data_IF_184899887190
#
_entry.id   IF_184899887190
#
_cell.length_a   1.000
_cell.length_b   1.000
_cell.length_c   1.000
_cell.angle_alpha   90.00
_cell.angle_beta   90.00
_cell.angle_gamma   90.00
#
_symmetry.space_group_name_H-M   'P 1'
#
loop_
_entity.id
_entity.type
_entity.pdbx_description
1 polymer ?
#
# COMPACT_ATOMS: atom_id res chain seq x y z
N UNK A 1 -53.22 -25.96 -16.16
CA UNK A 1 -54.38 -25.84 -16.24
C UNK A 1 -54.46 -26.44 -15.13
N UNK A 2 -55.25 -26.25 -14.29
CA UNK A 2 -56.14 -27.03 -13.11
C UNK A 2 -57.20 -25.89 -12.39
N UNK A 3 -58.65 -25.70 -13.19
CA UNK A 3 -59.33 -24.08 -12.41
C UNK A 3 -60.36 -25.19 -11.58
N UNK A 4 -60.18 -24.55 -10.56
CA UNK A 4 -61.58 -24.77 -9.33
C UNK A 4 -61.75 -23.04 -8.93
N UNK A 5 -62.87 -22.95 -9.16
CA UNK A 5 -63.57 -21.54 -8.50
C UNK A 5 -64.87 -21.83 -7.42
N UNK A 6 -64.73 -21.25 -6.23
CA UNK A 6 -66.14 -21.29 -5.23
C UNK A 6 -65.28 -20.35 -4.24
N UNK A 7 -66.33 -19.95 -4.08
CA UNK A 7 -66.88 -18.24 -3.69
C UNK A 7 -66.67 -17.07 -2.91
N UNK A 8 -66.46 -16.12 -3.18
CA UNK A 8 -66.28 -14.80 -1.83
C UNK A 8 -67.29 -14.63 -1.34
N UNK A 9 -67.44 -15.26 -0.33
CA UNK A 9 -68.35 -14.84 0.78
C UNK A 9 -68.03 -13.04 1.76
N UNK A 10 -69.51 -12.54 1.16
CA UNK A 10 -69.77 -11.01 1.82
C UNK A 10 -68.59 -10.12 2.89
N UNK A 11 -68.32 -9.56 3.03
CA UNK A 11 -67.57 -8.85 4.11
C UNK A 11 -68.39 -7.45 4.34
N UNK A 12 -69.56 -8.02 5.57
CA UNK A 12 -70.57 -6.76 5.34
C UNK A 12 -69.02 -5.93 6.61
N UNK A 13 -69.28 -4.59 5.47
CA UNK A 13 -68.36 -3.38 5.86
C UNK A 13 -69.63 -3.01 6.96
N UNK A 14 -69.60 -2.59 8.23
CA UNK A 14 -70.92 -1.41 8.79
C UNK A 14 -70.26 -0.63 8.42
N UNK A 15 -71.62 0.70 8.28
CA UNK A 15 -71.53 2.23 7.70
C UNK A 15 -71.00 2.70 9.30
N UNK A 16 -69.90 3.45 9.25
CA UNK A 16 -69.54 4.72 9.97
C UNK A 16 -70.42 5.85 9.37
N UNK A 17 -71.41 5.97 9.54
CA UNK A 17 -72.53 7.64 9.53
C UNK A 17 -71.39 8.38 10.01
N UNK A 18 -70.94 9.29 9.06
CA UNK A 18 -70.44 10.43 9.39
C UNK A 18 -71.60 11.44 9.14
N UNK A 19 -72.03 12.16 10.41
CA UNK A 19 -72.47 13.38 11.06
C UNK A 19 -72.07 14.99 11.09
N UNK A 20 -72.04 15.19 9.75
CA UNK A 20 -71.37 16.53 9.78
C UNK A 20 -72.80 17.79 10.37
N UNK A 21 -72.60 18.12 11.52
CA UNK A 21 -73.17 19.08 11.67
C UNK A 21 -72.44 19.82 12.53
N UNK A 22 -71.26 21.07 12.14
CA UNK A 22 -72.16 22.16 11.77
C UNK A 22 -71.93 23.18 13.23
N UNK A 23 -70.68 24.06 12.98
CA UNK A 23 -70.35 25.11 14.01
C UNK A 23 -71.26 25.76 13.97
N UNK A 24 -71.77 25.71 15.52
CA UNK A 24 -72.45 27.54 15.82
C UNK A 24 -71.63 27.27 16.90
N UNK A 25 -70.81 28.39 17.19
CA UNK A 25 -69.88 28.94 18.46
C UNK A 25 -71.02 29.82 19.34
N UNK A 26 -70.74 28.69 20.80
CA UNK A 26 -71.65 29.52 21.91
C UNK A 26 -70.81 29.64 23.32
N UNK A 27 -69.37 30.80 23.30
CA UNK A 27 -68.69 31.08 24.32
C UNK A 27 -69.31 30.36 26.04
N UNK A 28 -69.41 29.50 26.64
CA UNK A 28 -70.25 28.90 27.80
C UNK A 28 -69.26 29.09 28.72
N UNK A 29 -68.96 29.47 29.97
CA UNK A 29 -68.37 30.33 30.93
C UNK A 29 -67.54 28.76 31.97
N UNK A 30 -66.24 28.92 32.14
CA UNK A 30 -65.72 27.73 33.13
C UNK A 30 -65.97 27.37 33.98
N UNK A 31 -66.94 27.91 34.67
CA UNK A 31 -67.94 26.83 36.10
C UNK A 31 -67.83 25.31 35.68
N UNK A 32 -68.08 24.98 35.10
CA UNK A 32 -69.15 23.21 34.81
C UNK A 32 -67.43 22.53 34.84
N UNK A 33 -66.35 22.58 34.27
CA UNK A 33 -65.11 22.03 34.46
C UNK A 33 -64.51 21.89 35.89
N UNK A 34 -64.54 23.01 36.64
CA UNK A 34 -64.13 22.78 37.58
C UNK A 34 -64.59 22.47 38.92
N UNK A 35 -65.78 22.00 38.75
CA UNK A 35 -66.78 21.21 39.75
C UNK A 35 -66.30 19.42 39.28
N UNK A 36 -66.34 19.36 37.76
CA UNK A 36 -65.70 18.05 37.57
C UNK A 36 -64.24 17.14 38.31
N UNK A 37 -63.81 18.51 37.70
CA UNK A 37 -62.55 17.70 38.20
C UNK A 37 -62.18 18.02 40.24
N UNK A 38 -63.12 19.24 41.06
CA UNK A 38 -62.79 18.64 42.24
C UNK A 38 -63.51 17.38 42.04
N UNK A 39 -64.70 17.22 42.03
CA UNK A 39 -65.64 16.09 42.44
C UNK A 39 -64.42 14.29 41.25
N UNK A 40 -63.77 14.24 40.58
CA UNK A 40 -62.57 13.85 40.50
C UNK A 40 -61.52 13.52 41.34
N UNK A 41 -60.74 14.38 41.59
CA UNK A 41 -59.80 14.61 42.17
C UNK A 41 -60.47 14.23 43.75
N UNK A 42 -61.65 14.21 44.29
CA UNK A 42 -62.12 14.20 45.80
C UNK A 42 -62.41 12.17 45.35
N UNK A 43 -62.99 11.67 44.28
CA UNK A 43 -63.17 10.29 43.95
C UNK A 43 -61.53 9.45 44.17
N UNK A 44 -60.78 10.21 43.55
CA UNK A 44 -59.42 9.51 43.29
C UNK A 44 -58.55 9.77 44.61
N UNK A 45 -58.69 10.81 45.53
CA UNK A 45 -57.39 11.03 46.85
C UNK A 45 -58.45 10.43 47.93
N UNK A 46 -59.84 9.96 47.67
CA UNK A 46 -60.32 9.61 48.93
C UNK A 46 -60.95 10.45 50.19
N UNK A 47 -60.50 10.26 51.23
CA UNK A 47 -59.74 10.95 52.58
C UNK A 47 -59.34 11.55 52.70
N UNK A 48 -58.42 11.74 51.83
CA UNK A 48 -56.64 12.86 51.52
C UNK A 48 -57.80 14.53 51.44
N UNK A 49 -56.92 15.92 51.60
CA UNK A 49 -57.81 16.99 51.33
C UNK A 49 -56.82 17.06 50.38
N UNK A 50 -57.91 17.75 49.25
CA UNK A 50 -57.07 18.59 47.92
C UNK A 50 -56.43 19.54 48.34
N UNK A 51 -54.99 19.38 47.75
CA UNK A 51 -53.97 20.43 48.01
C UNK A 51 -54.32 21.43 47.17
N UNK A 52 -54.39 23.01 47.24
CA UNK A 52 -54.35 23.87 46.94
C UNK A 52 -53.37 24.15 45.79
N UNK A 53 -54.57 24.31 44.44
CA UNK A 53 -53.77 24.53 43.01
C UNK A 53 -54.11 25.75 42.64
N UNK A 54 -53.16 26.15 41.67
CA UNK A 54 -53.52 27.51 40.91
C UNK A 54 -54.45 26.82 39.74
N UNK A 55 -55.64 27.86 39.92
CA UNK A 55 -56.81 27.69 39.10
C UNK A 55 -56.91 28.69 38.05
N UNK A 56 -55.77 28.44 36.98
CA UNK A 56 -55.67 28.99 35.72
C UNK A 56 -56.58 28.18 34.22
N UNK A 57 -56.69 28.61 33.17
CA UNK A 57 -57.18 28.43 32.48
C UNK A 57 -56.65 26.73 31.54
N UNK A 58 -55.20 27.21 31.62
CA UNK A 58 -54.25 26.19 31.75
C UNK A 58 -54.50 25.00 32.18
N UNK A 59 -54.40 24.93 33.79
CA UNK A 59 -54.28 24.04 35.05
C UNK A 59 -55.84 23.40 34.83
N UNK A 60 -56.39 23.79 35.00
CA UNK A 60 -57.96 23.74 34.77
C UNK A 60 -58.69 22.45 33.43
N UNK A 61 -57.50 22.69 31.80
CA UNK A 61 -58.08 22.49 30.85
C UNK A 61 -56.88 20.63 31.43
N UNK A 62 -55.62 21.12 31.30
CA UNK A 62 -55.01 19.81 31.71
C UNK A 62 -55.59 19.04 32.89
N UNK A 63 -56.36 19.21 33.82
CA UNK A 63 -56.85 18.52 34.71
C UNK A 63 -58.25 17.43 34.49
N UNK A 64 -58.96 18.64 33.68
CA UNK A 64 -59.71 18.15 32.57
C UNK A 64 -59.65 16.93 32.29
N UNK A 65 -58.42 17.30 30.82
CA UNK A 65 -58.06 15.79 29.83
C UNK A 65 -57.61 14.85 30.95
N UNK A 66 -56.62 15.44 32.06
CA UNK A 66 -56.56 13.89 32.52
C UNK A 66 -57.74 13.24 33.40
N UNK A 67 -58.88 14.13 33.70
CA UNK A 67 -59.94 13.44 34.48
C UNK A 67 -60.41 12.31 33.32
N UNK A 68 -60.88 12.79 32.39
CA UNK A 68 -60.89 12.32 31.25
C UNK A 68 -60.66 10.62 30.82
N UNK A 69 -59.58 11.07 30.59
CA UNK A 69 -58.33 10.09 30.04
C UNK A 69 -58.30 9.20 31.02
N UNK A 70 -58.45 9.22 32.16
CA UNK A 70 -58.14 8.50 33.93
C UNK A 70 -59.51 7.51 33.67
N UNK A 71 -60.92 8.64 33.59
CA UNK A 71 -61.83 7.77 33.19
C UNK A 71 -62.09 6.30 32.54
N UNK A 72 -61.80 6.96 31.28
CA UNK A 72 -61.60 6.61 29.96
C UNK A 72 -60.63 5.34 30.74
N UNK A 73 -59.81 4.95 30.88
CA UNK A 73 -58.87 4.07 31.40
C UNK A 73 -59.45 3.38 32.27
N UNK A 74 -59.91 3.71 33.21
CA UNK A 74 -60.55 3.02 34.66
C UNK A 74 -61.71 2.08 33.97
N UNK A 75 -62.41 2.97 33.10
CA UNK A 75 -63.75 1.95 32.46
C UNK A 75 -62.95 0.86 31.73
N UNK A 76 -61.61 1.06 30.99
CA UNK A 76 -61.08 -0.32 30.04
C UNK A 76 -60.77 -1.11 30.72
N UNK A 77 -60.13 -0.70 32.08
CA UNK A 77 -59.53 -1.88 32.96
C UNK A 77 -60.50 -2.42 33.34
N UNK A 78 -61.90 -1.97 33.78
CA UNK A 78 -62.67 -2.95 34.54
C UNK A 78 -63.46 -3.72 33.49
N UNK A 79 -63.69 -3.41 32.12
CA UNK A 79 -64.04 -4.31 31.30
C UNK A 79 -62.31 -4.96 30.87
N UNK A 80 -61.42 -4.81 31.31
CA UNK A 80 -60.44 -6.40 30.59
C UNK A 80 -60.72 -6.71 31.95
N UNK A 81 -61.00 -6.53 33.40
CA UNK A 81 -60.55 -7.73 34.71
C UNK A 81 -62.14 -8.30 34.34
N UNK A 82 -63.38 -7.50 33.49
CA UNK A 82 -64.33 -8.55 33.65
C UNK A 82 -64.59 -9.55 32.95
N UNK A 83 -64.12 -9.29 32.28
CA UNK A 83 -63.33 -10.55 30.32
C UNK A 83 -62.52 -11.57 30.82
N UNK A 84 -61.25 -11.15 31.98
CA UNK A 84 -60.56 -12.13 32.64
C UNK A 84 -61.26 -12.68 33.49
N UNK A 85 -62.47 -12.01 34.29
CA UNK A 85 -63.39 -13.35 35.26
C UNK A 85 -64.04 -14.13 34.62
N UNK A 86 -64.60 -13.37 33.32
CA UNK A 86 -65.84 -14.54 32.75
C UNK A 86 -64.65 -15.96 31.76
N UNK A 87 -63.61 -14.68 31.41
CA UNK A 87 -62.94 -16.15 30.57
C UNK A 87 -62.37 -17.36 31.89
N UNK A 88 -61.96 -17.28 32.86
CA UNK A 88 -61.85 -17.22 33.67
C UNK A 88 -63.04 -18.42 34.50
N UNK A 89 -64.05 -18.18 34.42
CA UNK A 89 -65.06 -18.86 34.58
C UNK A 89 -65.48 -20.23 33.58
N UNK A 90 -65.36 -19.78 32.64
CA UNK A 90 -65.25 -20.46 31.14
C UNK A 90 -64.47 -21.84 30.95
N UNK A 91 -63.47 -21.19 31.29
CA UNK A 91 -62.18 -21.98 31.39
C UNK A 91 -62.13 -22.81 32.71
N UNK A 92 -62.79 -22.96 33.64
CA UNK A 92 -63.13 -23.64 35.26
C UNK A 92 -64.29 -24.33 34.43
N UNK A 93 -65.49 -24.10 34.21
CA UNK A 93 -66.30 -24.69 33.81
C UNK A 93 -66.16 -25.84 32.63
N UNK A 94 -65.19 -25.53 31.55
CA UNK A 94 -64.37 -26.24 30.78
C UNK A 94 -63.88 -27.70 31.56
N UNK A 95 -62.95 -26.91 32.39
CA UNK A 95 -62.24 -28.07 33.19
C UNK A 95 -63.21 -29.39 33.50
N UNK A 96 -64.25 -28.44 34.69
CA UNK A 96 -65.14 -29.87 35.58
C UNK A 96 -65.63 -30.69 34.27
N UNK A 97 -66.27 -30.19 33.39
CA UNK A 97 -67.45 -30.18 32.14
C UNK A 97 -66.03 -31.98 31.81
N UNK A 98 -64.88 -31.50 31.56
CA UNK A 98 -64.18 -32.68 30.81
C UNK A 98 -64.01 -33.63 32.09
N UNK A 99 -63.73 -32.76 33.06
CA UNK A 99 -63.20 -34.07 34.40
C UNK A 99 -64.25 -34.61 34.73
N UNK A 100 -66.10 -34.69 34.92
CA UNK A 100 -67.06 -35.07 34.74
C UNK A 100 -67.16 -36.09 33.64
N UNK A 101 -67.28 -35.74 32.66
CA UNK A 101 -67.11 -36.74 31.17
C UNK A 101 -66.03 -37.85 31.43
N UNK A 102 -64.74 -37.72 31.80
CA UNK A 102 -64.11 -38.17 31.57
C UNK A 102 -64.03 -39.65 32.91
N UNK A 103 -65.12 -39.15 34.23
CA UNK A 103 -65.38 -39.48 34.89
C UNK A 103 -65.79 -40.50 34.58
N UNK A 104 -67.52 -40.41 33.67
CA UNK A 104 -68.69 -41.12 33.33
C UNK A 104 -68.14 -41.76 32.34
N UNK A 105 -67.18 -41.81 31.67
CA UNK A 105 -66.44 -42.32 30.13
C UNK A 105 -66.14 -43.38 30.38
N UNK A 106 -65.22 -43.65 31.17
CA UNK A 106 -63.71 -44.22 31.80
C UNK A 106 -63.94 -44.74 33.52
N UNK A 107 -65.26 -44.51 34.00
CA UNK A 107 -65.41 -44.65 35.02
C UNK A 107 -64.59 -44.38 36.03
N UNK A 108 -64.74 -44.78 37.44
CA UNK A 108 -64.10 -44.22 38.45
C UNK A 108 -62.38 -45.39 38.50
N UNK A 109 -62.71 -45.87 37.65
CA UNK A 109 -61.27 -46.54 37.56
C UNK A 109 -59.84 -45.67 37.20
N UNK A 110 -59.89 -44.92 36.69
CA UNK A 110 -58.98 -44.04 35.74
C UNK A 110 -58.42 -42.93 37.13
N UNK A 111 -58.50 -42.92 38.40
CA UNK A 111 -58.00 -41.86 39.70
C UNK A 111 -57.50 -43.66 39.73
N UNK A 112 -57.93 -44.75 39.62
CA UNK A 112 -56.99 -46.11 40.08
C UNK A 112 -56.02 -46.47 39.47
N UNK A 113 -54.94 -44.96 39.03
CA UNK A 113 -53.61 -45.77 38.23
C UNK A 113 -53.19 -46.39 39.32
N UNK A 114 -52.41 -47.47 39.03
CA UNK A 114 -50.84 -48.02 40.17
C UNK A 114 -49.74 -46.74 40.14
N UNK A 115 -49.09 -46.89 41.31
CA UNK A 115 -48.62 -45.67 41.42
C UNK A 115 -47.66 -45.34 40.42
N UNK A 116 -46.72 -46.33 39.62
CA UNK A 116 -46.35 -46.18 38.55
C UNK A 116 -46.73 -45.65 37.07
N UNK A 117 -48.19 -46.44 37.13
CA UNK A 117 -49.32 -45.54 36.40
C UNK A 117 -49.21 -43.74 36.04
N UNK A 118 -49.59 -43.51 37.65
CA UNK A 118 -49.61 -42.23 37.47
C UNK A 118 -48.29 -41.57 37.61
N UNK A 119 -47.15 -41.99 37.96
CA UNK A 119 -45.67 -41.66 37.40
C UNK A 119 -46.03 -41.24 35.86
N UNK A 120 -46.09 -42.26 35.39
CA UNK A 120 -45.80 -42.24 33.84
C UNK A 120 -46.44 -41.23 32.91
N UNK A 121 -47.97 -41.12 33.19
CA UNK A 121 -48.86 -39.83 33.17
C UNK A 121 -48.47 -38.57 33.02
N UNK A 122 -47.69 -38.75 34.55
CA UNK A 122 -47.27 -37.58 34.91
C UNK A 122 -46.32 -36.84 34.24
N UNK A 123 -45.12 -37.95 34.06
CA UNK A 123 -43.76 -37.20 33.21
C UNK A 123 -44.22 -37.08 31.57
N UNK A 124 -45.32 -37.89 31.12
CA UNK A 124 -45.94 -37.49 30.00
C UNK A 124 -46.43 -36.13 29.98
N UNK A 125 -47.48 -35.87 30.80
CA UNK A 125 -47.54 -34.71 30.70
C UNK A 125 -46.68 -33.29 30.89
N UNK A 126 -45.57 -33.51 31.77
CA UNK A 126 -44.59 -32.65 31.71
C UNK A 126 -43.57 -32.48 30.39
N UNK A 127 -43.57 -33.82 30.03
CA UNK A 127 -42.47 -34.12 28.78
C UNK A 127 -43.18 -32.92 27.82
N UNK A 128 -44.55 -33.25 27.33
CA UNK A 128 -45.40 -32.73 26.73
C UNK A 128 -45.82 -30.90 27.25
N UNK A 129 -45.70 -30.80 28.12
CA UNK A 129 -45.61 -28.94 28.72
C UNK A 129 -44.04 -28.74 28.29
N UNK A 130 -43.05 -29.12 28.68
CA UNK A 130 -41.86 -28.80 27.96
C UNK A 130 -41.76 -28.89 26.98
N UNK A 131 -42.04 -29.85 25.87
CA UNK A 131 -42.03 -29.97 24.47
C UNK A 131 -43.03 -28.38 24.06
N UNK A 132 -44.09 -28.19 24.26
CA UNK A 132 -44.99 -27.53 24.27
C UNK A 132 -45.87 -28.10 23.04
N UNK A 133 -45.91 -29.50 23.12
CA UNK A 133 -46.67 -30.64 22.06
C UNK A 133 -48.61 -30.04 22.26
N UNK A 134 -49.18 -30.00 20.57
CA UNK A 134 -50.34 -29.39 20.71
C UNK A 134 -51.51 -30.70 21.36
N UNK A 135 -50.52 -31.94 20.67
CA UNK A 135 -51.61 -33.07 21.77
C UNK A 135 -50.39 -34.48 22.33
N UNK A 136 -50.92 -34.86 23.25
CA UNK A 136 -50.06 -35.86 23.62
C UNK A 136 -50.18 -37.11 22.28
N UNK A 137 -50.41 -37.18 21.36
CA UNK A 137 -49.86 -38.12 20.11
C UNK A 137 -48.78 -38.62 20.19
N UNK A 138 -48.18 -39.66 19.29
CA UNK A 138 -47.06 -39.91 19.40
C UNK A 138 -46.30 -39.38 18.19
N UNK A 139 -47.08 -38.80 17.19
CA UNK A 139 -46.81 -38.09 15.95
C UNK A 139 -46.23 -36.45 16.13
N UNK A 140 -47.21 -35.40 16.98
CA UNK A 140 -46.74 -34.57 17.66
C UNK A 140 -45.31 -34.38 18.12
N UNK A 141 -45.29 -35.37 19.46
CA UNK A 141 -43.90 -35.60 20.06
C UNK A 141 -42.93 -35.80 19.63
N UNK A 142 -42.82 -36.52 18.40
CA UNK A 142 -42.03 -37.33 17.09
C UNK A 142 -41.56 -35.81 16.30
N UNK A 143 -42.32 -35.06 15.96
CA UNK A 143 -42.07 -33.67 15.17
C UNK A 143 -41.49 -32.68 15.81
N UNK A 144 -41.89 -32.48 17.10
CA UNK A 144 -40.90 -31.42 17.98
C UNK A 144 -39.72 -32.02 18.48
N UNK A 145 -39.50 -33.23 18.90
CA UNK A 145 -38.19 -33.97 19.25
C UNK A 145 -37.24 -33.86 18.04
N UNK A 146 -38.24 -33.92 16.04
CA UNK A 146 -37.23 -33.85 15.42
C UNK A 146 -36.82 -32.57 15.04
N UNK A 147 -37.41 -31.79 14.68
CA UNK A 147 -37.36 -30.48 14.85
C UNK A 147 -36.13 -29.67 16.08
N UNK A 148 -36.58 -30.16 17.21
CA UNK A 148 -35.45 -30.04 18.69
C UNK A 148 -34.00 -30.25 18.13
N UNK A 149 -33.92 -31.79 17.73
CA UNK A 149 -32.56 -32.64 17.14
C UNK A 149 -32.13 -31.83 15.63
N UNK A 150 -32.75 -31.41 15.18
CA UNK A 150 -32.41 -30.39 13.96
C UNK A 150 -31.60 -29.44 14.07
N UNK A 151 -32.49 -28.14 15.02
CA UNK A 151 -31.93 -27.66 15.55
C UNK A 151 -30.73 -27.48 15.78
N UNK A 152 -30.60 -28.32 17.01
CA UNK A 152 -29.55 -28.50 17.72
C UNK A 152 -28.45 -29.03 16.71
N UNK A 153 -28.56 -29.95 16.17
CA UNK A 153 -27.60 -30.09 15.37
C UNK A 153 -26.75 -29.12 14.32
N UNK A 154 -27.62 -28.16 13.89
CA UNK A 154 -27.20 -26.64 13.27
C UNK A 154 -26.50 -26.04 13.91
N UNK A 155 -27.19 -25.98 15.20
CA UNK A 155 -26.40 -24.73 16.32
C UNK A 155 -24.71 -25.84 16.54
N UNK A 156 -24.76 -26.93 16.42
CA UNK A 156 -23.32 -27.63 16.79
C UNK A 156 -22.72 -27.48 15.27
N UNK A 157 -23.53 -27.96 14.17
CA UNK A 157 -22.08 -27.35 13.40
C UNK A 157 -21.95 -25.93 13.26
N UNK A 158 -22.66 -24.95 13.39
CA UNK A 158 -22.24 -23.69 13.58
C UNK A 158 -21.01 -23.56 14.62
N UNK A 159 -20.92 -24.27 15.54
CA UNK A 159 -20.28 -24.11 16.92
C UNK A 159 -18.62 -24.93 15.98
N UNK A 160 -18.63 -25.76 15.88
CA UNK A 160 -17.64 -26.27 15.63
C UNK A 160 -17.23 -25.15 14.27
N UNK A 161 -17.31 -25.09 13.40
CA UNK A 161 -17.47 -23.98 11.95
C UNK A 161 -16.49 -22.51 13.22
N UNK A 162 -17.36 -22.36 14.04
CA UNK A 162 -16.77 -20.99 14.80
C UNK A 162 -15.41 -21.90 15.29
N UNK A 163 -15.59 -22.59 15.51
CA UNK A 163 -14.44 -23.05 16.43
C UNK A 163 -12.94 -23.58 15.69
N UNK A 164 -13.27 -23.89 14.45
CA UNK A 164 -12.52 -23.81 13.59
C UNK A 164 -11.95 -22.45 12.60
N UNK A 165 -12.30 -21.80 12.53
CA UNK A 165 -12.39 -20.12 11.93
C UNK A 165 -11.36 -19.26 12.99
N UNK A 166 -11.70 -19.62 14.49
CA UNK A 166 -10.96 -19.25 15.34
C UNK A 166 -9.31 -19.69 15.71
N UNK A 167 -9.33 -21.18 15.36
CA UNK A 167 -8.23 -21.95 15.49
C UNK A 167 -7.01 -21.38 13.97
N UNK A 168 -8.23 -21.48 13.21
CA UNK A 168 -7.24 -20.55 11.92
C UNK A 168 -6.42 -19.01 12.03
N UNK A 169 -7.62 -17.97 12.32
CA UNK A 169 -7.64 -17.00 13.19
C UNK A 169 -5.90 -16.93 13.68
N UNK A 170 -6.28 -17.72 15.33
CA UNK A 170 -5.03 -17.40 16.27
C UNK A 170 -3.47 -18.49 14.89
N UNK A 171 -3.51 -19.09 14.32
CA UNK A 171 -2.39 -19.59 13.85
C UNK A 171 -1.86 -18.46 12.92
N UNK A 172 -2.57 -17.47 12.16
CA UNK A 172 -2.39 -16.57 11.00
C UNK A 172 -1.89 -15.57 12.25
N UNK A 173 -2.38 -15.68 13.23
CA UNK A 173 -2.09 -14.19 14.39
C UNK A 173 -0.64 -14.63 14.62
N UNK A 174 -0.53 -15.72 15.02
CA UNK A 174 1.35 -16.18 15.46
C UNK A 174 1.73 -16.26 14.30
N UNK A 175 1.51 -16.55 13.21
CA UNK A 175 2.48 -16.37 12.24
C UNK A 175 3.03 -14.63 11.75
N UNK A 176 1.65 -13.83 11.98
CA UNK A 176 1.98 -12.53 11.90
C UNK A 176 2.58 -11.77 13.09
N UNK A 177 2.94 -12.16 13.65
CA UNK A 177 3.38 -11.63 15.40
C UNK A 177 5.39 -12.43 15.35
N UNK A 178 5.04 -13.79 14.58
CA UNK A 178 6.89 -14.27 14.09
C UNK A 178 6.89 -13.26 13.46
N UNK A 179 6.42 -12.82 11.99
CA UNK A 179 7.17 -11.94 11.04
C UNK A 179 7.32 -10.51 11.70
N UNK A 180 6.67 -9.71 12.21
CA UNK A 180 7.09 -8.61 12.92
C UNK A 180 8.31 -8.77 13.97
N UNK A 181 7.93 -9.24 15.01
CA UNK A 181 9.35 -9.78 15.32
C UNK A 181 10.85 -9.80 14.41
N UNK A 182 10.55 -10.52 13.45
CA UNK A 182 11.73 -10.41 12.17
C UNK A 182 11.54 -9.19 11.90
N UNK A 183 10.86 -8.47 11.64
CA UNK A 183 11.15 -7.00 10.48
C UNK A 183 11.49 -5.79 11.48
N UNK A 184 11.04 -6.29 12.77
CA UNK A 184 11.97 -5.30 14.17
C UNK A 184 13.07 -6.17 13.94
N UNK A 185 14.01 -6.87 14.16
CA UNK A 185 15.17 -6.82 14.06
C UNK A 185 16.04 -6.49 12.97
N UNK A 186 15.64 -7.13 11.56
CA UNK A 186 15.89 -6.48 10.66
C UNK A 186 16.35 -5.05 10.49
N UNK A 187 14.70 -4.42 10.75
CA UNK A 187 14.70 -2.71 10.96
C UNK A 187 15.99 -2.11 11.80
N UNK A 188 16.48 -2.91 13.09
CA UNK A 188 17.26 -2.22 13.51
C UNK A 188 18.72 -2.94 13.29
N UNK A 189 18.97 -3.72 12.45
CA UNK A 189 20.17 -3.87 11.94
C UNK A 189 20.23 -3.14 10.09
N UNK A 190 19.04 -3.20 9.69
CA UNK A 190 19.42 -1.60 8.92
C UNK A 190 19.87 -0.13 9.60
N UNK A 191 19.34 -0.02 10.64
CA UNK A 191 19.77 1.31 11.39
C UNK A 191 21.01 1.55 11.83
N UNK A 192 21.38 0.29 12.13
CA UNK A 192 23.11 0.44 12.71
C UNK A 192 24.08 0.52 11.30
N UNK A 193 23.41 -0.50 10.07
CA UNK A 193 24.06 0.02 8.99
C UNK A 193 24.15 1.64 8.31
N UNK A 194 23.39 2.15 8.66
CA UNK A 194 22.83 3.23 7.94
C UNK A 194 24.12 4.17 9.02
N UNK A 195 23.82 4.24 10.35
CA UNK A 195 24.81 4.89 11.30
C UNK A 195 26.12 4.61 10.80
N UNK A 196 26.35 3.86 10.44
CA UNK A 196 27.64 3.39 9.78
C UNK A 196 28.80 3.72 8.39
N UNK A 197 27.43 4.01 7.74
CA UNK A 197 27.64 4.26 6.41
C UNK A 197 27.64 5.94 6.63
N UNK A 198 27.13 6.32 7.54
CA UNK A 198 26.97 7.69 8.05
C UNK A 198 28.22 8.42 8.09
N UNK A 199 28.89 7.71 9.20
CA UNK A 199 30.21 7.99 9.47
C UNK A 199 31.69 7.70 8.29
N UNK A 200 31.28 6.95 8.01
CA UNK A 200 31.85 6.45 6.45
C UNK A 200 31.82 7.34 5.43
N UNK A 201 30.66 7.89 5.23
CA UNK A 201 30.39 9.11 4.44
C UNK A 201 31.04 9.81 5.10
N UNK A 202 30.94 10.74 6.45
CA UNK A 202 31.54 11.91 7.05
C UNK A 202 33.22 11.73 6.68
N UNK A 203 33.88 10.99 7.23
CA UNK A 203 34.69 10.61 6.77
C UNK A 203 35.67 10.86 5.15
N UNK A 204 34.82 10.22 4.28
CA UNK A 204 35.32 10.33 3.06
C UNK A 204 35.04 12.02 2.82
N UNK A 205 33.99 12.86 3.52
CA UNK A 205 33.55 13.59 3.21
C UNK A 205 34.67 14.77 3.66
N UNK A 206 35.37 14.63 4.53
CA UNK A 206 36.62 15.32 5.37
C UNK A 206 37.92 14.96 4.53
N UNK A 207 38.00 13.69 3.84
CA UNK A 207 39.38 13.53 3.00
C UNK A 207 39.19 14.27 2.01
N UNK A 208 37.72 14.53 0.84
CA UNK A 208 37.47 15.09 -0.08
C UNK A 208 37.84 16.90 0.13
N UNK A 209 37.65 17.33 1.41
CA UNK A 209 37.77 18.47 1.41
C UNK A 209 39.41 18.86 2.36
N UNK A 210 40.11 17.86 2.50
CA UNK A 210 41.26 18.29 3.07
C UNK A 210 41.83 17.94 1.09
N UNK A 211 41.42 17.43 -0.23
CA UNK A 211 42.58 17.39 -0.88
C UNK A 211 42.19 18.48 -2.00
N UNK A 212 40.93 18.78 -1.89
CA UNK A 212 40.76 20.16 -2.15
C UNK A 212 41.40 21.63 -1.86
N UNK A 213 41.48 21.26 -0.49
CA UNK A 213 42.21 22.09 0.12
C UNK A 213 43.65 22.03 -0.50
N UNK A 214 44.52 21.34 -0.85
CA UNK A 214 46.00 20.68 -0.90
C UNK A 214 45.79 20.89 -2.30
N UNK A 215 44.82 20.80 -3.67
CA UNK A 215 44.63 20.97 -4.75
C UNK A 215 44.75 22.56 -4.66
N UNK A 216 44.29 23.81 -4.54
CA UNK A 216 44.26 24.69 -4.47
C UNK A 216 45.44 25.56 -3.61
N UNK A 217 45.88 24.74 -2.62
CA UNK A 217 47.49 25.25 -2.32
C UNK A 217 48.51 25.29 -3.75
N UNK A 218 48.69 23.75 -4.06
CA UNK A 218 49.46 23.39 -5.09
C UNK A 218 49.10 24.58 -6.70
N UNK A 219 47.78 24.68 -6.85
CA UNK A 219 47.32 25.61 -7.78
C UNK A 219 47.75 27.30 -7.81
N UNK A 220 47.86 27.45 -6.16
CA UNK A 220 48.34 28.82 -5.74
C UNK A 220 49.87 29.01 -6.08
N UNK A 221 50.39 28.24 -5.70
CA UNK A 221 52.15 27.53 -5.95
C UNK A 221 52.48 27.71 -7.29
N UNK A 222 51.82 27.13 -8.21
CA UNK A 222 52.35 26.85 -9.80
C UNK A 222 52.42 28.74 -10.09
N UNK A 223 50.59 29.08 -9.75
CA UNK A 223 50.73 30.47 -10.21
C UNK A 223 51.31 31.79 -9.81
N UNK A 224 51.97 31.27 -8.56
CA UNK A 224 53.18 32.13 -7.90
C UNK A 224 54.61 31.81 -8.56
N UNK A 225 55.20 30.67 -8.95
CA UNK A 225 55.80 29.99 -9.76
C UNK A 225 56.26 30.83 -11.15
N UNK A 226 54.78 30.80 -11.59
CA UNK A 226 54.86 31.23 -13.26
C UNK A 226 55.23 32.72 -13.39
N UNK A 227 54.39 33.36 -11.79
CA UNK A 227 54.64 35.20 -12.02
C UNK A 227 55.86 34.81 -11.64
N UNK A 228 56.47 34.38 -10.38
CA UNK A 228 58.10 34.65 -10.57
C UNK A 228 59.24 34.35 -12.09
N UNK A 229 58.65 33.39 -12.57
CA UNK A 229 59.35 33.12 -13.94
C UNK A 229 59.06 34.06 -14.91
N UNK A 230 58.04 34.69 -15.21
CA UNK A 230 57.26 35.83 -15.99
C UNK A 230 58.54 36.86 -15.67
N UNK A 231 58.25 37.28 -14.22
CA UNK A 231 59.06 38.54 -13.94
C UNK A 231 61.19 39.02 -13.91
N UNK A 232 61.08 37.42 -14.14
CA UNK A 232 62.66 37.03 -14.36
C UNK A 232 62.84 37.10 -15.82
N UNK A 233 61.94 37.82 -16.58
CA UNK A 233 62.15 37.65 -18.01
C UNK A 233 62.34 36.17 -18.66
N UNK A 234 61.47 35.44 -18.66
CA UNK A 234 61.60 34.04 -19.20
C UNK A 234 61.64 34.02 -20.61
N UNK A 235 62.47 33.95 -21.62
CA UNK A 235 62.50 34.04 -22.98
C UNK A 235 62.19 32.51 -23.65
N UNK A 236 61.46 32.32 -24.46
CA UNK A 236 60.98 31.01 -24.95
C UNK A 236 62.27 30.56 -25.42
N UNK A 237 62.88 31.62 -26.26
CA UNK A 237 63.91 31.18 -26.99
C UNK A 237 65.33 30.51 -25.78
N UNK A 238 65.45 30.57 -24.96
CA UNK A 238 66.52 29.90 -23.69
C UNK A 238 65.55 28.42 -23.66
N UNK A 239 64.03 28.13 -23.90
CA UNK A 239 63.97 27.31 -23.03
C UNK A 239 64.68 26.04 -24.26
N UNK A 240 64.88 24.99 -23.26
CA UNK A 240 65.56 23.25 -24.15
C UNK A 240 65.33 23.12 -25.34
N UNK A 241 64.14 23.01 -25.32
CA UNK A 241 63.38 22.96 -26.99
C UNK A 241 64.15 23.86 -27.94
N UNK A 242 64.11 25.32 -27.58
CA UNK A 242 64.70 26.34 -28.77
C UNK A 242 66.07 26.33 -28.54
N UNK A 243 66.78 25.88 -27.35
CA UNK A 243 68.25 25.41 -27.83
C UNK A 243 68.92 24.63 -28.27
N UNK A 244 67.81 23.20 -28.09
CA UNK A 244 68.10 22.07 -28.62
C UNK A 244 67.80 22.13 -30.38
N UNK A 245 67.07 22.46 -30.81
CA UNK A 245 66.23 23.32 -31.93
C UNK A 245 67.75 24.18 -32.73
N UNK A 246 68.09 25.09 -32.09
CA UNK A 246 69.32 26.29 -32.33
C UNK A 246 70.87 25.51 -32.54
N UNK A 247 71.11 24.43 -31.72
CA UNK A 247 72.17 23.43 -31.63
C UNK A 247 71.75 22.64 -32.58
N UNK A 248 70.57 22.32 -33.26
CA UNK A 248 70.78 21.44 -34.53
C UNK A 248 70.94 21.94 -35.73
N UNK A 249 70.30 23.39 -35.44
CA UNK A 249 70.90 23.83 -36.84
C UNK A 249 72.05 24.53 -37.01
N UNK A 250 72.73 25.16 -35.71
CA UNK A 250 73.88 25.05 -36.40
C UNK A 250 74.78 23.98 -36.19
N UNK A 251 75.07 23.06 -36.26
CA UNK A 251 75.69 21.92 -36.77
C UNK A 251 75.42 22.03 -37.96
N UNK A 252 73.86 21.83 -38.52
CA UNK A 252 73.83 21.56 -39.84
C UNK A 252 74.72 22.72 -40.58
N UNK A 253 74.14 23.92 -40.03
CA UNK A 253 75.32 24.92 -40.83
C UNK A 253 76.39 24.98 -41.07
N UNK A 254 76.99 24.68 -39.94
CA UNK A 254 78.49 24.19 -39.75
C UNK A 254 78.93 23.04 -40.63
N UNK A 255 78.11 21.91 -40.96
CA UNK A 255 78.52 20.67 -41.92
C UNK A 255 78.38 21.57 -43.14
N UNK A 256 77.54 22.58 -43.27
CA UNK A 256 77.71 23.02 -44.22
C UNK A 256 78.96 24.15 -44.99
N UNK A 257 79.39 24.46 -43.69
CA UNK A 257 80.88 25.85 -43.44
C UNK A 257 81.90 25.13 -43.82
N UNK A 258 81.81 23.73 -43.68
CA UNK A 258 83.56 22.55 -43.61
C UNK A 258 83.40 22.76 -45.26
N UNK A 259 82.48 22.35 -46.13
CA UNK A 259 82.74 22.42 -47.77
C UNK A 259 83.10 23.78 -48.13
N UNK A 260 82.09 24.56 -48.21
CA UNK A 260 82.50 25.77 -48.46
C UNK A 260 83.99 26.45 -48.14
N UNK A 261 84.20 26.31 -47.03
CA UNK A 261 85.94 26.54 -46.39
C UNK A 261 86.91 25.87 -47.17
N UNK A 262 86.88 24.31 -47.57
CA UNK A 262 87.53 23.94 -48.13
C UNK A 262 87.91 24.18 -49.74
N UNK A 263 86.38 24.95 -50.05
CA UNK A 263 86.47 25.50 -51.54
C UNK A 263 87.05 26.55 -51.62
N UNK A 264 86.78 27.92 -50.85
CA UNK A 264 87.70 28.83 -50.64
C UNK A 264 89.12 28.84 -50.66
N UNK A 265 89.62 27.64 -49.26
CA UNK A 265 90.76 27.42 -49.38
C UNK A 265 91.76 27.27 -50.57
N UNK A 266 90.83 25.66 -51.40
CA UNK A 266 91.43 25.64 -52.88
C UNK A 266 91.74 27.18 -54.04
N UNK A 267 91.08 28.04 -53.75
CA UNK A 267 90.95 29.67 -54.57
C UNK A 267 91.76 30.36 -53.84
N UNK A 268 92.21 29.82 -52.57
CA UNK A 268 93.34 31.00 -52.15
C UNK A 268 95.01 30.22 -52.30
N UNK A 269 95.05 28.41 -52.95
CA UNK A 269 96.07 28.12 -53.10
C UNK A 269 96.21 28.61 -54.60
N UNK A 270 95.21 29.20 -55.46
CA UNK A 270 95.37 29.35 -56.27
C UNK A 270 96.29 30.69 -56.90
N UNK A 271 97.49 30.63 -57.85
CA UNK A 271 98.63 31.30 -57.68
C UNK A 271 97.58 32.75 -58.83
N UNK A 272 98.33 34.29 -57.74
CA UNK A 272 97.75 35.19 -58.62
C UNK A 272 97.72 35.44 -59.94
N UNK A 273 98.04 34.88 -61.13
CA UNK A 273 98.40 35.36 -62.22
C UNK A 273 97.90 34.29 -63.14
N UNK A 274 96.90 34.45 -63.87
CA UNK A 274 96.63 33.97 -65.15
C UNK A 274 97.32 33.35 -65.89
N UNK A 275 98.51 34.08 -66.41
CA UNK A 275 99.72 33.34 -67.27
C UNK A 275 100.28 32.41 -66.69
N UNK A 276 100.55 32.21 -65.21
CA UNK A 276 101.19 30.81 -64.87
C UNK A 276 100.27 29.96 -64.39
N UNK A 277 98.94 30.47 -63.95
CA UNK A 277 98.11 29.19 -64.32
C UNK A 277 97.72 28.18 -65.76
N UNK A 278 97.87 29.03 -66.61
CA UNK A 278 97.72 28.45 -67.76
C UNK A 278 98.68 28.04 -68.36
N UNK A 279 100.17 28.09 -67.95
CA UNK A 279 100.89 27.14 -68.30
C UNK A 279 101.43 26.39 -67.60
N UNK A 280 100.75 26.13 -66.26
CA UNK A 280 100.69 24.83 -65.41
C UNK A 280 99.63 24.05 -65.50
N UNK A 281 98.38 24.55 -66.12
CA UNK A 281 97.28 23.38 -66.65
C UNK A 281 97.85 23.28 -68.44
N UNK A 282 98.68 23.73 -68.74
CA UNK A 282 99.15 23.28 -70.05
C UNK A 282 100.27 22.29 -69.85
N UNK A 283 101.20 22.36 -69.15
CA UNK A 283 101.97 21.38 -68.56
C UNK A 283 101.19 20.34 -67.67
N UNK A 284 100.61 20.36 -67.07
CA UNK A 284 99.50 19.34 -66.07
C UNK A 284 98.65 18.22 -67.15
N UNK A 285 98.41 18.94 -68.81
CA UNK A 285 98.06 18.31 -69.84
C UNK A 285 98.66 18.16 -70.58
N UNK A 286 100.19 18.29 -70.57
CA UNK A 286 101.10 17.52 -71.45
C UNK A 286 101.68 16.15 -70.45
N UNK A 287 101.23 16.19 -69.09
CA UNK A 287 101.87 15.34 -68.46
C UNK A 287 100.91 13.95 -68.25
N UNK A 288 99.27 14.35 -68.59
CA UNK A 288 97.96 13.52 -68.39
C UNK A 288 98.22 13.08 -69.90
N UNK A 289 98.44 14.07 -70.91
CA UNK A 289 98.31 13.08 -72.41
C UNK A 289 100.15 11.94 -72.76
N UNK A 290 100.71 12.71 -71.84
CA UNK A 290 102.09 11.77 -71.92
C UNK A 290 101.74 10.49 -71.24
N UNK A 291 101.07 10.36 -69.91
CA UNK A 291 100.50 9.22 -68.80
C UNK A 291 99.36 8.17 -69.93
N UNK A 292 98.50 8.97 -70.69
CA UNK A 292 97.41 8.66 -71.30
C UNK A 292 97.99 7.55 -73.13
N UNK A 293 99.02 8.40 -73.11
CA UNK A 293 100.22 8.06 -74.10
C UNK A 293 100.85 6.61 -73.44
N UNK A 294 101.52 6.36 -72.37
CA UNK A 294 101.98 5.72 -72.04
C UNK A 294 101.00 3.99 -71.37
N UNK A 295 99.86 4.73 -70.91
CA UNK A 295 98.37 3.84 -70.84
C UNK A 295 97.95 3.18 -72.37
N UNK A 296 98.20 3.89 -73.40
CA UNK A 296 98.01 3.45 -74.26
C UNK A 296 99.14 2.32 -75.27
N UNK A 297 100.09 3.08 -74.94
CA UNK A 297 101.35 2.04 -75.81
C UNK A 297 101.07 0.57 -74.48
N UNK A 298 101.06 0.86 -73.45
CA UNK A 298 100.68 -0.58 -72.15
C UNK A 298 99.85 -1.47 -72.97
N UNK A 299 98.34 -0.92 -73.18
CA UNK A 299 96.96 -1.31 -73.64
C UNK A 299 97.61 -2.17 -75.32
N UNK A 300 98.11 -1.17 -76.00
CA UNK A 300 98.64 -1.74 -77.44
C UNK A 300 99.54 -3.02 -77.63
N UNK A 301 100.43 -2.56 -76.21
CA UNK A 301 101.60 -4.11 -75.93
C UNK A 301 100.44 -5.01 -75.45
N UNK A 302 99.91 -4.89 -74.70
CA UNK A 302 98.83 -6.08 -74.21
C UNK A 302 98.50 -6.90 -75.18
N UNK A 303 97.71 -5.85 -76.39
CA UNK A 303 96.96 -6.53 -77.58
C UNK A 303 97.59 -6.83 -78.30
N UNK A 304 99.32 -7.17 -78.33
CA UNK A 304 99.64 -7.79 -79.42
C UNK A 304 100.37 -9.31 -78.94
N UNK A 305 100.16 -9.49 -77.63
CA UNK A 305 101.04 -10.83 -77.22
C UNK A 305 100.07 -11.53 -76.60
N UNK A 306 99.04 -11.67 -76.70
CA UNK A 306 97.89 -12.64 -76.46
C UNK A 306 96.90 -13.48 -77.67
N UNK A 307 97.34 -14.46 -77.87
CA UNK A 307 97.07 -15.27 -79.15
C UNK A 307 95.50 -15.40 -79.55
N UNK A 308 95.31 -15.15 -80.47
CA UNK A 308 93.92 -15.42 -81.62
C UNK A 308 93.41 -16.36 -80.93
N UNK A 309 91.78 -16.19 -81.17
CA UNK A 309 90.54 -16.71 -80.55
C UNK A 309 89.92 -17.15 -79.34
N UNK A 310 88.76 -17.34 -78.93
CA UNK A 310 87.16 -17.61 -79.36
C UNK A 310 86.47 -16.83 -79.34
N UNK A 311 85.66 -16.69 -80.38
CA UNK A 311 84.11 -16.22 -80.61
C UNK A 311 83.10 -16.69 -79.56
N UNK A 312 81.86 -16.08 -78.81
CA UNK A 312 80.85 -16.53 -78.62
C UNK A 312 80.02 -14.86 -79.31
N UNK A 313 79.27 -14.88 -80.45
CA UNK A 313 77.67 -14.67 -80.62
C UNK A 313 77.38 -13.95 -79.48
N UNK A 314 76.32 -12.92 -80.17
CA UNK A 314 75.05 -12.59 -79.83
C UNK A 314 74.30 -13.69 -79.51
N UNK A 315 73.21 -12.72 -78.70
CA UNK A 315 71.85 -12.14 -79.15
C UNK A 315 71.66 -11.37 -77.74
#
# INVERSE_FOLDING_TARGET
MYSGSVPLHTIETREVRSGLLGCTAMAAVPEDKSAKIITWLQKKLGDKPITPYEVNDRTTEILSHLAECNEMRDHDIALAIDDLKLKTKETAAAANFLKEFLLESIGPSFTNLSRSGDSYMNELIESALLLEVKDTSLTSFMLEINDLSSKLHEVENKNHSMEYEILNMKKKFTEALALEKSLKEDLLEAEKQCAAQEEKIASRANTLQFLEQKRSDAVSRIQAAESCLAASGDDPSLHHQSLVALSEKLSKLQAQSVPMRKKLESYLDLSPNLFIAQAKVDEAKRELEAIEAELAEKVDMMGSALPEQVKWRFN
#
